data_IF_429408677806
#
_entry.id   IF_429408677806
#
_cell.length_a   1.000
_cell.length_b   1.000
_cell.length_c   1.000
_cell.angle_alpha   90.00
_cell.angle_beta   90.00
_cell.angle_gamma   90.00
#
_symmetry.space_group_name_H-M   'P 1'
#
loop_
_entity.id
_entity.type
_entity.pdbx_description
1 polymer ?
#
# COMPACT_ATOMS: atom_id res chain seq x y z
N UNK A 1 0.33 47.01 6.66
CA UNK A 1 1.16 46.67 5.39
C UNK A 1 0.53 46.37 3.88
N UNK A 2 -0.94 46.79 3.99
CA UNK A 2 -1.19 46.40 2.86
C UNK A 2 -0.98 47.59 1.29
N UNK A 3 -0.27 48.50 1.59
CA UNK A 3 0.23 49.09 0.12
C UNK A 3 1.70 48.39 0.17
N UNK A 4 2.02 48.06 -1.25
CA UNK A 4 3.21 48.55 -1.45
C UNK A 4 3.21 47.77 -3.44
N UNK A 5 3.64 49.68 -3.92
CA UNK A 5 4.70 49.49 -4.83
C UNK A 5 4.50 50.92 -4.99
N UNK A 6 6.20 51.35 -4.70
CA UNK A 6 6.06 52.73 -5.19
C UNK A 6 6.97 52.27 -6.57
N UNK A 7 5.50 52.89 -7.37
CA UNK A 7 5.92 53.48 -9.16
C UNK A 7 6.05 54.69 -8.74
N UNK A 8 6.59 55.19 -9.65
CA UNK A 8 7.12 57.02 -10.03
C UNK A 8 6.14 58.12 -9.54
N UNK A 9 5.39 57.77 -9.26
CA UNK A 9 4.30 58.88 -8.42
C UNK A 9 3.20 58.49 -7.23
N UNK A 10 3.48 57.60 -7.14
CA UNK A 10 2.43 56.97 -5.30
C UNK A 10 2.58 55.56 -4.99
N UNK A 11 1.69 55.45 -3.76
CA UNK A 11 1.46 54.33 -2.94
C UNK A 11 0.17 53.83 -3.65
N UNK A 12 0.01 52.42 -4.03
CA UNK A 12 -1.37 51.94 -4.50
C UNK A 12 -1.85 50.52 -3.67
N UNK A 13 -2.55 49.84 -3.86
CA UNK A 13 -2.99 49.08 -2.77
C UNK A 13 -3.36 48.28 -3.64
N UNK A 14 -2.05 47.40 -3.11
CA UNK A 14 -2.07 45.60 -3.73
C UNK A 14 -3.63 45.12 -4.16
N UNK A 15 -4.13 45.19 -2.71
CA UNK A 15 -5.84 44.47 -2.57
C UNK A 15 -7.15 44.88 -3.47
N UNK A 16 -6.52 46.00 -4.28
CA UNK A 16 -7.45 47.32 -5.10
C UNK A 16 -9.12 45.48 -5.70
N UNK A 17 -10.25 46.17 -5.25
CA UNK A 17 -11.54 45.29 -5.47
C UNK A 17 -11.32 44.16 -4.89
N UNK A 18 -10.67 43.63 -4.19
CA UNK A 18 -11.02 42.13 -3.47
C UNK A 18 -11.68 42.27 -1.86
N UNK A 19 -11.85 41.27 -1.83
CA UNK A 19 -12.75 40.80 -0.55
C UNK A 19 -11.44 39.91 0.18
N UNK A 20 -11.51 40.48 1.41
CA UNK A 20 -9.97 40.02 2.14
C UNK A 20 -10.24 39.30 3.23
N UNK A 21 -9.17 38.07 2.97
CA UNK A 21 -9.60 36.81 4.13
C UNK A 21 -8.10 36.96 5.10
N UNK A 22 -8.04 37.40 6.39
CA UNK A 22 -7.03 37.28 7.18
C UNK A 22 -6.39 35.95 6.99
N UNK A 23 -5.10 35.99 7.30
CA UNK A 23 -4.08 34.40 7.67
C UNK A 23 -3.88 34.55 8.72
N UNK A 24 -4.31 33.32 9.25
CA UNK A 24 -3.44 33.56 11.11
C UNK A 24 -2.81 32.89 11.26
N UNK A 25 -1.88 32.66 11.92
CA UNK A 25 -0.81 31.70 12.61
C UNK A 25 -2.13 30.85 13.88
N UNK A 26 -1.23 29.84 14.12
CA UNK A 26 -1.78 29.06 15.05
C UNK A 26 -2.68 29.12 16.39
N UNK A 27 -1.88 30.83 16.86
CA UNK A 27 -2.20 31.51 18.17
C UNK A 27 -3.21 32.99 17.75
N UNK A 28 -3.76 32.54 16.79
CA UNK A 28 -5.00 33.43 15.93
C UNK A 28 -4.50 35.19 15.63
N UNK A 29 -3.16 35.19 15.20
CA UNK A 29 -2.37 36.62 15.05
C UNK A 29 -2.43 36.53 14.03
N UNK A 30 -2.49 37.76 12.92
CA UNK A 30 -2.98 38.05 11.41
C UNK A 30 -1.58 38.00 10.96
N UNK A 31 -0.77 36.94 10.38
CA UNK A 31 0.85 36.87 9.53
C UNK A 31 0.47 37.17 8.19
N UNK A 32 -1.01 37.34 7.36
CA UNK A 32 -0.92 38.07 6.16
C UNK A 32 -2.30 38.03 5.85
N UNK A 33 -2.39 38.09 4.50
CA UNK A 33 -4.18 38.22 3.94
C UNK A 33 -3.85 37.77 2.85
N UNK A 34 -5.29 36.81 2.47
CA UNK A 34 -5.50 36.73 0.96
C UNK A 34 -6.55 37.72 0.43
N UNK A 35 -6.83 38.11 -0.96
CA UNK A 35 -8.20 38.68 -1.49
C UNK A 35 -7.94 37.97 -3.10
N UNK A 36 -9.53 37.67 -2.52
CA UNK A 36 -10.41 37.14 -3.56
C UNK A 36 -10.87 38.31 -4.79
N UNK A 37 -10.58 38.31 -6.02
CA UNK A 37 -11.49 39.77 -7.18
C UNK A 37 -12.69 39.43 -6.72
N UNK A 38 -13.61 41.03 -6.87
CA UNK A 38 -14.91 41.24 -7.21
C UNK A 38 -15.06 41.37 -8.81
N UNK A 39 -15.82 40.23 -9.25
CA UNK A 39 -15.88 40.33 -10.62
C UNK A 39 -14.65 39.64 -11.44
N UNK A 40 -14.25 39.91 -12.75
CA UNK A 40 -13.34 39.18 -13.61
C UNK A 40 -12.46 39.23 -13.71
N UNK A 41 -11.44 40.25 -12.94
CA UNK A 41 -9.91 40.28 -12.78
C UNK A 41 -9.26 39.57 -12.24
N UNK A 42 -8.21 39.48 -12.86
CA UNK A 42 -6.81 38.16 -12.89
C UNK A 42 -5.99 39.38 -12.21
N UNK A 43 -5.35 38.25 -11.20
CA UNK A 43 -6.03 36.84 -10.85
C UNK A 43 -6.87 36.59 -10.02
N UNK A 44 -7.53 35.56 -10.05
CA UNK A 44 -8.71 35.58 -8.64
C UNK A 44 -8.32 35.67 -7.92
N UNK A 45 -7.54 35.50 -6.82
CA UNK A 45 -6.82 34.84 -5.98
C UNK A 45 -5.66 35.21 -5.97
N UNK A 46 -5.45 36.46 -4.78
CA UNK A 46 -4.06 37.28 -4.47
C UNK A 46 -3.63 36.73 -2.96
N UNK A 47 -2.52 36.64 -2.83
CA UNK A 47 -1.77 36.60 -1.32
C UNK A 47 -0.66 37.44 -0.82
N UNK A 48 -0.57 37.69 -0.26
CA UNK A 48 0.32 38.29 0.27
C UNK A 48 1.83 37.88 0.12
N UNK A 49 2.54 38.09 -0.21
CA UNK A 49 4.20 38.05 -0.25
C UNK A 49 4.64 37.39 1.10
N UNK A 50 5.49 36.39 1.19
CA UNK A 50 6.41 36.22 1.81
C UNK A 50 6.88 37.05 3.07
N UNK A 51 6.96 37.05 4.15
CA UNK A 51 7.82 37.91 4.88
C UNK A 51 8.18 37.00 6.23
N UNK A 52 8.75 38.03 7.00
CA UNK A 52 9.40 36.98 8.13
C UNK A 52 8.92 36.07 9.21
N UNK A 53 7.63 36.85 9.15
CA UNK A 53 6.22 36.15 10.27
C UNK A 53 5.34 35.07 9.08
N UNK A 54 5.55 34.94 7.88
CA UNK A 54 4.19 34.55 6.92
C UNK A 54 5.41 33.44 6.16
N UNK A 55 5.40 32.17 6.05
CA UNK A 55 6.09 31.30 5.33
C UNK A 55 4.77 30.36 4.73
N UNK A 56 4.44 30.75 3.43
CA UNK A 56 3.02 29.93 2.91
C UNK A 56 3.86 28.93 2.63
N UNK A 57 4.99 28.10 2.75
CA UNK A 57 5.52 26.39 2.92
C UNK A 57 5.03 26.10 4.01
N UNK A 58 4.55 26.55 5.26
CA UNK A 58 4.56 25.92 6.73
C UNK A 58 3.42 26.52 7.69
N UNK A 59 2.49 27.86 6.82
CA UNK A 59 1.03 27.84 7.31
C UNK A 59 -0.02 27.16 6.52
N UNK A 60 -0.92 26.80 6.99
CA UNK A 60 -2.24 26.89 6.34
C UNK A 60 -3.24 27.52 6.94
N UNK A 61 -3.96 27.59 6.22
CA UNK A 61 -5.30 28.67 6.47
C UNK A 61 -6.61 27.81 7.15
N UNK A 62 -7.23 28.13 8.26
CA UNK A 62 -7.79 27.50 9.31
C UNK A 62 -7.25 26.55 10.03
N UNK A 63 -5.96 26.42 10.38
CA UNK A 63 -5.27 25.66 11.34
C UNK A 63 -5.60 26.55 13.02
N UNK A 64 -5.34 27.43 13.08
CA UNK A 64 -5.98 28.17 14.50
C UNK A 64 -7.12 27.71 14.83
N UNK A 65 -8.23 27.10 13.72
CA UNK A 65 -9.44 26.91 14.16
C UNK A 65 -9.16 25.35 14.37
N UNK A 66 -9.00 24.36 12.89
CA UNK A 66 -8.80 23.26 13.03
C UNK A 66 -7.77 22.52 14.21
N UNK A 67 -7.05 22.85 14.36
CA UNK A 67 -6.19 22.63 15.65
C UNK A 67 -7.36 22.49 17.56
N UNK A 68 -8.19 22.73 17.24
CA UNK A 68 -8.95 22.70 18.51
C UNK A 68 -10.55 21.70 18.15
N UNK A 69 -10.41 21.49 17.21
CA UNK A 69 -11.50 20.12 16.47
C UNK A 69 -11.09 18.53 17.53
N UNK A 70 -12.26 17.98 17.57
CA UNK A 70 -12.37 17.00 18.14
C UNK A 70 -11.87 15.96 17.06
N UNK A 71 -12.55 16.05 16.19
CA UNK A 71 -12.39 15.09 14.81
C UNK A 71 -10.36 14.75 15.11
N UNK A 72 -10.15 13.50 15.11
CA UNK A 72 -9.01 12.72 14.71
C UNK A 72 -8.45 13.11 13.76
N UNK A 73 -9.16 13.69 12.72
CA UNK A 73 -8.49 13.80 11.45
C UNK A 73 -8.23 15.15 10.89
N UNK A 74 -7.80 15.85 9.41
CA UNK A 74 -8.11 16.96 8.62
C UNK A 74 -8.43 16.48 7.52
N UNK A 75 -9.13 18.11 7.33
CA UNK A 75 -9.78 17.69 5.90
C UNK A 75 -8.71 18.70 5.52
N UNK A 76 -8.13 18.57 4.01
CA UNK A 76 -6.92 19.35 3.33
C UNK A 76 -7.16 19.73 2.07
N UNK A 77 -7.94 20.71 1.80
CA UNK A 77 -8.72 21.39 0.85
C UNK A 77 -7.33 22.49 -0.21
N UNK A 78 -7.62 22.58 -1.36
CA UNK A 78 -6.93 23.54 -2.26
C UNK A 78 -6.76 25.02 -1.66
N UNK A 79 -7.80 25.49 -1.10
CA UNK A 79 -8.45 27.29 -0.84
C UNK A 79 -9.30 27.19 0.21
N UNK A 80 -9.03 28.25 0.26
CA UNK A 80 -9.66 29.02 1.57
C UNK A 80 -11.27 29.10 1.63
N UNK A 81 -11.71 29.06 0.45
CA UNK A 81 -13.63 29.02 0.47
C UNK A 81 -13.95 27.55 0.89
N UNK A 82 -13.34 26.79 0.27
CA UNK A 82 -13.55 25.59 0.55
C UNK A 82 -13.61 25.26 2.22
N UNK A 83 -12.27 25.92 3.10
CA UNK A 83 -12.18 25.68 4.02
C UNK A 83 -13.48 26.69 5.06
N UNK A 84 -13.79 27.83 4.37
CA UNK A 84 -15.02 28.55 4.92
C UNK A 84 -16.52 27.61 4.92
N UNK A 85 -16.06 27.48 3.69
CA UNK A 85 -17.80 26.37 3.56
C UNK A 85 -17.70 25.34 4.33
N UNK A 86 -16.38 24.40 4.37
CA UNK A 86 -16.49 23.48 5.53
C UNK A 86 -17.04 23.85 6.87
N UNK A 87 -16.34 24.88 7.25
CA UNK A 87 -16.39 25.22 8.42
C UNK A 87 -17.99 25.78 8.92
N UNK A 88 -18.59 26.30 8.03
CA UNK A 88 -19.59 26.54 8.34
C UNK A 88 -20.99 25.66 8.04
N UNK A 89 -20.33 24.67 7.28
CA UNK A 89 -21.23 23.06 7.00
C UNK A 89 -21.01 22.29 8.80
N UNK A 90 -20.51 22.83 9.98
CA UNK A 90 -20.11 22.38 10.94
C UNK A 90 -18.07 21.73 10.67
N UNK A 91 -17.60 21.21 9.70
CA UNK A 91 -16.37 20.54 9.81
C UNK A 91 -15.18 21.60 9.95
N UNK A 92 -15.33 21.67 11.37
CA UNK A 92 -14.06 23.12 11.68
C UNK A 92 -12.88 22.09 11.73
N UNK A 93 -12.35 21.31 11.17
CA UNK A 93 -11.22 20.29 10.71
C UNK A 93 -10.56 20.54 9.42
N UNK A 94 -11.49 21.61 8.59
CA UNK A 94 -10.53 21.82 7.43
C UNK A 94 -9.42 22.90 7.08
N UNK A 95 -9.16 22.81 7.02
CA UNK A 95 -7.63 23.57 6.56
C UNK A 95 -7.36 23.63 4.93
N UNK A 96 -5.95 24.39 4.90
CA UNK A 96 -5.70 24.46 3.04
C UNK A 96 -4.62 25.05 3.15
N UNK A 97 -3.70 24.91 1.56
CA UNK A 97 -2.67 25.49 1.28
C UNK A 97 -2.42 26.69 1.03
N UNK A 98 -1.59 27.61 0.87
CA UNK A 98 -2.58 29.30 0.69
C UNK A 98 -1.59 29.88 -0.39
N UNK A 99 -2.29 28.95 -1.88
CA UNK A 99 -1.97 28.94 -3.32
C UNK A 99 -0.54 28.27 -3.82
N UNK A 100 -0.23 27.24 -3.13
CA UNK A 100 1.03 26.66 -3.26
C UNK A 100 0.70 24.87 -2.82
N UNK A 101 1.31 24.07 -3.64
CA UNK A 101 0.86 22.51 -3.51
C UNK A 101 1.32 22.24 -1.96
N UNK A 102 0.81 21.38 -1.34
CA UNK A 102 1.19 20.40 -0.07
C UNK A 102 2.34 20.36 0.01
N UNK A 103 3.14 20.91 0.94
CA UNK A 103 4.78 20.81 1.17
C UNK A 103 4.90 19.77 2.49
N UNK A 104 6.08 19.07 2.45
CA UNK A 104 6.82 18.67 3.72
C UNK A 104 6.80 19.79 4.88
N UNK A 105 6.80 20.91 4.92
CA UNK A 105 6.48 21.59 5.84
C UNK A 105 5.14 21.93 6.78
N UNK A 106 4.42 21.53 5.74
CA UNK A 106 2.75 21.28 5.91
C UNK A 106 2.53 20.21 6.38
N UNK A 107 3.24 19.10 6.04
CA UNK A 107 3.13 17.83 6.30
C UNK A 107 3.69 17.76 8.36
N UNK A 108 5.17 18.14 7.91
CA UNK A 108 5.07 18.71 9.45
C UNK A 108 4.42 18.80 10.69
N UNK A 109 4.02 20.01 9.91
CA UNK A 109 3.38 20.82 10.60
C UNK A 109 1.54 20.14 11.62
N UNK A 110 0.74 19.41 10.35
CA UNK A 110 0.06 18.44 10.30
C UNK A 110 -0.04 17.58 11.44
N UNK A 111 1.15 16.70 11.27
CA UNK A 111 2.04 15.85 11.91
C UNK A 111 1.98 15.72 13.72
N UNK A 112 1.77 17.20 14.03
CA UNK A 112 1.67 17.43 15.70
C UNK A 112 -0.03 17.39 16.15
N UNK A 113 -0.96 17.39 14.99
CA UNK A 113 -2.29 17.25 15.49
C UNK A 113 -2.93 16.27 15.66
N UNK A 114 -2.77 15.45 13.99
CA UNK A 114 -3.40 14.03 13.53
C UNK A 114 -2.45 13.37 12.76
N UNK A 115 -2.94 12.14 12.51
CA UNK A 115 -2.34 10.72 12.06
C UNK A 115 -3.01 11.08 10.40
N UNK A 116 -3.95 11.45 10.47
CA UNK A 116 -4.61 10.80 9.36
C UNK A 116 -5.70 12.63 8.86
N UNK A 117 -5.09 12.21 7.02
CA UNK A 117 -5.97 13.38 6.80
C UNK A 117 -6.65 12.92 5.55
N UNK A 118 -7.65 14.28 5.40
CA UNK A 118 -8.35 13.66 4.63
C UNK A 118 -8.16 14.42 3.05
N UNK A 119 -7.91 14.30 1.93
CA UNK A 119 -7.70 15.31 0.45
C UNK A 119 -9.19 15.67 0.06
N UNK A 120 -9.35 16.58 0.10
CA UNK A 120 -10.52 17.17 -0.86
C UNK A 120 -10.22 18.35 -1.38
N UNK A 121 -9.55 17.90 -2.94
CA UNK A 121 -9.07 18.48 -3.82
C UNK A 121 -10.35 19.21 -4.72
N UNK A 122 -9.92 20.06 -5.64
CA UNK A 122 -10.93 19.59 -6.71
C UNK A 122 -11.16 18.67 -7.60
N UNK A 123 -12.37 18.26 -8.13
CA UNK A 123 -12.42 17.13 -8.84
C UNK A 123 -11.69 17.23 -10.26
N UNK A 124 -11.18 17.76 -10.68
CA UNK A 124 -10.39 18.48 -11.83
C UNK A 124 -9.03 17.48 -12.36
N UNK A 125 -8.47 17.56 -13.39
CA UNK A 125 -7.33 16.52 -13.44
C UNK A 125 -5.95 17.22 -12.58
N UNK A 126 -6.00 18.81 -12.40
CA UNK A 126 -5.12 19.72 -11.46
C UNK A 126 -5.25 19.11 -9.82
N UNK A 127 -6.79 19.17 -9.49
CA UNK A 127 -6.61 18.56 -7.93
C UNK A 127 -6.08 17.10 -8.01
N UNK A 128 -6.92 15.92 -8.92
CA UNK A 128 -6.19 14.97 -9.22
C UNK A 128 -4.25 14.47 -9.21
N UNK A 129 -4.33 16.00 -10.31
CA UNK A 129 -2.37 15.52 -9.65
C UNK A 129 -1.65 16.14 -8.75
N UNK A 130 -2.39 17.13 -7.82
CA UNK A 130 -2.09 17.78 -6.50
C UNK A 130 -2.33 16.73 -5.71
N UNK A 131 -3.42 15.69 -5.62
CA UNK A 131 -3.63 14.51 -4.54
C UNK A 131 -2.34 13.81 -4.91
N UNK A 132 -2.51 13.40 -6.01
CA UNK A 132 -1.15 12.32 -5.94
C UNK A 132 0.20 12.70 -5.89
N UNK A 133 0.33 13.93 -5.52
CA UNK A 133 1.78 14.74 -5.17
C UNK A 133 1.74 14.51 -4.11
N UNK A 134 0.22 14.43 -3.13
CA UNK A 134 0.53 15.20 -1.98
C UNK A 134 0.59 13.90 -1.29
N UNK A 135 0.17 12.63 -1.48
CA UNK A 135 0.05 11.64 -0.80
C UNK A 135 1.25 10.85 -0.36
N UNK A 136 2.25 11.07 -1.45
CA UNK A 136 3.58 10.29 -0.74
C UNK A 136 4.64 11.24 -0.02
N UNK A 137 4.04 12.57 0.27
CA UNK A 137 4.73 13.44 1.06
C UNK A 137 4.19 13.24 2.37
N UNK A 138 2.79 12.90 2.75
CA UNK A 138 2.37 13.07 4.04
C UNK A 138 2.21 11.07 4.13
N UNK A 139 2.74 10.36 3.57
CA UNK A 139 3.21 9.33 3.97
C UNK A 139 4.64 8.89 4.25
N UNK A 140 5.43 10.11 3.87
CA UNK A 140 6.84 10.39 4.01
C UNK A 140 6.92 10.84 6.05
N UNK A 141 5.97 11.35 6.06
CA UNK A 141 5.49 12.16 7.42
C UNK A 141 4.64 11.36 8.24
N UNK A 142 4.71 10.10 7.65
CA UNK A 142 3.60 9.34 9.03
C UNK A 142 2.44 9.81 8.89
N UNK A 143 2.22 10.18 7.80
CA UNK A 143 0.39 10.69 8.08
C UNK A 143 -0.29 9.43 7.10
N UNK A 144 -1.70 9.19 7.08
CA UNK A 144 -2.23 8.37 6.56
C UNK A 144 -3.17 9.59 5.69
N UNK A 145 -3.24 8.99 4.16
CA UNK A 145 -3.62 10.09 3.25
C UNK A 145 -5.23 9.29 2.63
N UNK A 146 -6.48 9.78 3.06
CA UNK A 146 -7.31 9.35 1.87
C UNK A 146 -8.05 10.35 1.07
N UNK A 147 -8.77 10.04 -0.09
CA UNK A 147 -8.86 11.17 -1.06
C UNK A 147 -9.96 10.90 -1.51
N UNK A 148 -11.29 11.95 -0.67
CA UNK A 148 -12.82 12.54 -0.84
C UNK A 148 -12.88 12.67 -2.71
N UNK A 149 -13.68 12.12 -3.29
CA UNK A 149 -14.49 12.30 -5.02
C UNK A 149 -15.47 13.95 -4.22
N UNK A 150 -15.06 14.56 -4.70
CA UNK A 150 -16.81 15.56 -4.89
C UNK A 150 -17.12 15.12 -5.70
N UNK A 151 -16.95 14.74 -7.22
CA UNK A 151 -18.13 14.22 -8.43
C UNK A 151 -19.82 13.85 -7.59
N UNK A 152 -20.40 14.92 -8.77
CA UNK A 152 -20.53 15.33 -9.85
C UNK A 152 -20.13 17.02 -9.83
N UNK A 153 -19.55 17.23 -8.50
CA UNK A 153 -19.43 18.70 -8.12
C UNK A 153 -17.73 18.79 -8.25
N UNK A 154 -17.40 20.28 -8.48
CA UNK A 154 -16.11 20.81 -9.03
C UNK A 154 -15.13 20.45 -7.48
N UNK A 155 -15.36 21.03 -6.39
CA UNK A 155 -14.68 21.55 -5.38
C UNK A 155 -15.68 21.12 -3.83
N UNK A 156 -15.45 20.77 -2.97
CA UNK A 156 -16.26 21.48 -1.46
C UNK A 156 -17.08 22.33 -1.39
N UNK A 157 -16.73 23.67 -1.91
CA UNK A 157 -18.04 24.72 -2.00
C UNK A 157 -18.84 24.52 -2.42
N UNK A 158 -18.97 23.55 -3.62
CA UNK A 158 -20.06 23.41 -4.65
C UNK A 158 -20.76 22.32 -4.05
N UNK A 159 -20.10 21.17 -3.52
CA UNK A 159 -20.39 20.14 -3.13
C UNK A 159 -21.44 20.51 -2.14
N UNK A 160 -20.97 21.22 -0.73
CA UNK A 160 -21.31 21.04 0.43
C UNK A 160 -22.96 22.21 -0.18
N UNK A 161 -22.95 23.35 -1.00
CA UNK A 161 -23.92 23.67 -0.93
C UNK A 161 -25.12 23.27 -1.55
N UNK A 162 -24.99 22.14 -2.87
CA UNK A 162 -26.09 21.98 -3.34
C UNK A 162 -26.04 20.35 -2.36
N UNK A 163 -25.77 19.51 -1.58
CA UNK A 163 -25.93 18.30 -1.03
C UNK A 163 -26.03 18.53 0.10
N UNK A 164 -25.28 19.37 0.70
CA UNK A 164 -24.91 19.45 2.23
C UNK A 164 -24.14 18.42 3.44
N UNK A 165 -24.22 18.82 4.53
CA UNK A 165 -23.16 18.27 5.57
C UNK A 165 -23.12 16.81 5.26
N UNK A 166 -24.75 16.19 5.47
CA UNK A 166 -24.81 15.11 5.79
C UNK A 166 -24.37 13.72 4.15
N UNK A 167 -24.27 14.75 3.58
CA UNK A 167 -23.77 14.03 2.34
C UNK A 167 -22.36 13.90 2.00
N UNK A 168 -21.76 14.87 2.59
CA UNK A 168 -20.37 14.75 2.56
C UNK A 168 -20.16 14.21 4.11
N UNK A 169 -20.27 14.16 4.77
CA UNK A 169 -19.92 13.09 5.85
C UNK A 169 -20.05 11.63 5.34
N UNK A 170 -20.98 11.58 4.54
CA UNK A 170 -21.29 9.99 3.76
C UNK A 170 -20.01 9.90 2.75
N UNK A 171 -19.31 10.92 2.12
CA UNK A 171 -18.37 10.76 1.62
C UNK A 171 -16.87 10.48 2.48
N UNK A 172 -16.63 11.35 3.30
CA UNK A 172 -15.97 11.23 4.68
C UNK A 172 -15.85 9.37 4.46
N UNK A 173 -16.97 9.14 4.97
CA UNK A 173 -16.76 7.19 5.20
C UNK A 173 -16.84 6.53 4.03
N UNK A 174 -16.71 7.31 2.87
CA UNK A 174 -16.37 6.28 1.52
C UNK A 174 -14.84 6.96 0.96
N UNK A 175 -14.44 7.82 1.58
CA UNK A 175 -13.50 8.01 1.45
C UNK A 175 -12.23 6.97 0.88
N UNK A 176 -11.03 7.34 -0.06
CA UNK A 176 -10.17 5.94 -0.84
C UNK A 176 -8.58 6.18 -0.06
N UNK A 177 -8.49 5.17 0.56
CA UNK A 177 -7.17 5.27 0.92
C UNK A 177 -6.14 6.08 -0.40
N UNK A 178 -5.29 6.81 0.21
CA UNK A 178 -4.57 7.95 -1.17
C UNK A 178 -3.26 6.32 -2.04
N UNK A 179 -2.97 5.81 -1.43
CA UNK A 179 -2.31 4.82 -2.35
C UNK A 179 -3.41 3.64 -3.30
N UNK A 180 -4.48 3.47 -3.25
CA UNK A 180 -5.10 2.53 -4.11
C UNK A 180 -5.70 4.06 -4.95
N UNK A 181 -6.04 5.28 -4.44
CA UNK A 181 -6.50 6.14 -4.91
C UNK A 181 -5.56 6.93 -6.29
N UNK A 182 -3.92 6.50 -5.80
CA UNK A 182 -2.95 6.34 -7.00
C UNK A 182 -2.99 5.56 -8.05
N UNK A 183 -3.42 4.31 -7.85
CA UNK A 183 -3.59 3.37 -8.83
C UNK A 183 -4.92 3.27 -9.33
N UNK A 184 -5.95 3.29 -9.00
CA UNK A 184 -7.35 3.65 -9.81
C UNK A 184 -7.08 4.88 -10.94
N UNK A 185 -6.08 5.66 -10.92
CA UNK A 185 -5.91 7.07 -11.48
C UNK A 185 -4.44 6.28 -12.47
N UNK A 186 -4.03 5.86 -12.13
CA UNK A 186 -3.22 4.62 -13.04
C UNK A 186 -3.62 3.50 -13.75
N UNK A 187 -4.60 2.93 -13.41
CA UNK A 187 -5.78 2.09 -14.37
C UNK A 187 -5.94 2.70 -15.31
N UNK A 188 -6.23 4.08 -15.72
CA UNK A 188 -6.82 4.99 -16.66
C UNK A 188 -6.28 4.94 -17.81
N UNK A 189 -4.22 4.84 -17.49
CA UNK A 189 -3.20 5.36 -18.50
C UNK A 189 -3.16 3.80 -19.10
N UNK A 190 -3.78 2.39 -18.78
CA UNK A 190 -3.57 0.78 -19.45
C UNK A 190 -4.76 0.81 -20.17
N UNK A 191 -4.95 -0.03 -21.35
CA UNK A 191 -6.17 -0.94 -21.55
C UNK A 191 -6.22 -2.16 -20.28
N UNK A 192 -7.26 -2.21 -19.62
CA UNK A 192 -7.34 -3.00 -18.52
C UNK A 192 -8.23 -4.13 -18.95
N UNK A 193 -8.18 -4.66 -20.31
CA UNK A 193 -8.97 -5.66 -21.16
C UNK A 193 -7.86 -6.26 -22.14
N UNK A 194 -6.77 -5.77 -22.31
CA UNK A 194 -5.63 -6.34 -22.84
C UNK A 194 -5.02 -6.91 -22.14
N UNK A 195 -4.46 -8.51 -22.28
CA UNK A 195 -3.22 -9.04 -21.51
C UNK A 195 -1.95 -8.30 -21.61
N UNK A 196 -1.39 -7.69 -22.26
CA UNK A 196 -0.49 -6.73 -22.63
C UNK A 196 -0.13 -5.27 -21.37
N UNK A 197 -1.70 -4.63 -21.65
CA UNK A 197 -1.86 -3.47 -20.96
C UNK A 197 -2.00 -3.81 -19.11
N UNK A 198 -2.59 -5.16 -19.09
CA UNK A 198 -2.96 -5.42 -17.77
C UNK A 198 -1.57 -5.73 -17.47
N UNK A 199 -0.65 -6.15 -17.66
CA UNK A 199 0.64 -6.98 -17.48
C UNK A 199 1.49 -5.42 -17.25
N UNK A 200 1.69 -4.59 -17.73
CA UNK A 200 2.37 -2.87 -17.46
C UNK A 200 1.42 -2.62 -16.69
N UNK A 201 0.33 -2.21 -16.52
CA UNK A 201 -0.25 -1.71 -14.91
C UNK A 201 0.08 -2.29 -13.50
N UNK A 202 0.17 -3.99 -13.87
CA UNK A 202 0.56 -4.91 -12.52
C UNK A 202 2.52 -4.36 -12.18
N UNK A 203 3.13 -4.00 -13.42
CA UNK A 203 4.55 -3.75 -13.23
C UNK A 203 4.32 -2.52 -12.70
N UNK A 204 3.50 -1.77 -13.13
CA UNK A 204 3.94 -0.36 -12.43
C UNK A 204 3.66 -0.49 -11.00
N UNK A 205 2.27 -1.07 -10.92
CA UNK A 205 1.95 -0.92 -9.06
C UNK A 205 2.63 -2.22 -8.34
N UNK A 206 3.72 -2.85 -9.11
CA UNK A 206 4.23 -3.70 -7.85
C UNK A 206 5.36 -2.82 -7.55
N UNK A 207 6.05 -1.58 -8.78
CA UNK A 207 6.85 -0.88 -8.33
C UNK A 207 6.23 0.36 -7.50
N UNK A 208 5.36 0.45 -7.69
CA UNK A 208 4.81 1.15 -6.06
C UNK A 208 4.66 0.71 -4.74
N UNK A 209 4.58 -0.49 -5.08
CA UNK A 209 4.59 -1.34 -3.81
C UNK A 209 5.58 -1.67 -3.32
N UNK A 210 6.98 -1.65 -3.69
CA UNK A 210 8.28 -1.76 -3.11
C UNK A 210 8.67 -0.60 -2.20
N UNK A 211 7.89 0.73 -2.33
CA UNK A 211 7.80 2.02 -1.74
C UNK A 211 7.41 1.90 -0.61
N UNK A 212 7.11 0.70 0.00
CA UNK A 212 6.29 0.24 1.07
C UNK A 212 7.84 -0.30 2.41
N UNK A 213 8.64 -0.03 3.57
CA UNK A 213 9.48 -0.42 3.71
C UNK A 213 9.17 -1.47 4.76
N UNK A 214 7.96 -1.60 5.36
CA UNK A 214 7.47 -2.38 6.27
C UNK A 214 6.82 -3.62 5.50
N UNK A 215 7.15 -4.38 5.61
CA UNK A 215 6.75 -5.42 4.98
C UNK A 215 5.33 -6.53 5.51
N UNK A 216 4.93 -5.78 6.40
CA UNK A 216 3.56 -6.49 6.53
C UNK A 216 2.48 -5.24 6.39
N UNK A 217 2.60 -4.17 6.09
CA UNK A 217 1.97 -2.95 5.60
C UNK A 217 2.16 -3.53 3.73
N UNK A 218 3.34 -3.83 3.05
CA UNK A 218 3.26 -4.30 2.29
C UNK A 218 2.47 -5.67 1.42
N UNK A 219 2.41 -6.04 2.32
CA UNK A 219 1.63 -7.59 2.21
C UNK A 219 0.22 -7.04 2.29
N UNK A 220 -0.47 -6.25 3.40
CA UNK A 220 -1.64 -6.26 3.01
C UNK A 220 -2.01 -5.17 2.39
N UNK A 221 -0.98 -3.92 1.59
CA UNK A 221 -1.56 -3.65 -0.05
C UNK A 221 -1.35 -4.93 -1.21
N UNK A 222 -0.35 -5.79 -1.11
CA UNK A 222 -0.59 -6.23 -2.31
C UNK A 222 -2.21 -7.51 -2.14
N UNK A 223 -2.67 -7.98 -0.88
CA UNK A 223 -3.82 -8.46 -0.93
C UNK A 223 -4.83 -7.61 -1.49
N UNK A 224 -4.95 -6.12 -0.91
CA UNK A 224 -6.12 -5.31 -1.45
C UNK A 224 -5.66 -4.77 -2.60
N UNK A 225 -4.44 -4.80 -3.50
CA UNK A 225 -4.56 -4.60 -4.96
C UNK A 225 -4.60 -5.88 -5.48
N UNK A 226 -4.37 -7.12 -5.01
CA UNK A 226 -5.15 -8.19 -5.97
C UNK A 226 -6.33 -8.62 -6.04
N UNK A 227 -7.22 -8.38 -4.90
CA UNK A 227 -8.90 -8.28 -4.35
C UNK A 227 -9.37 -6.99 -5.81
N UNK A 228 -8.50 -6.26 -5.53
CA UNK A 228 -9.28 -5.36 -6.01
C UNK A 228 -9.18 -5.31 -7.82
N UNK A 229 -7.96 -5.63 -8.38
CA UNK A 229 -7.95 -5.92 -9.75
C UNK A 229 -7.98 -7.43 -10.23
N UNK A 230 -8.11 -8.26 -9.43
CA UNK A 230 -8.43 -9.82 -9.93
C UNK A 230 -7.42 -10.56 -9.98
N UNK A 231 -5.93 -9.90 -9.17
CA UNK A 231 -5.06 -10.85 -9.62
C UNK A 231 -4.66 -12.09 -8.57
N UNK A 232 -3.86 -13.34 -8.73
CA UNK A 232 -3.93 -13.57 -7.47
C UNK A 232 -2.65 -13.06 -6.44
N UNK A 233 -2.41 -13.15 -5.11
CA UNK A 233 -1.87 -12.48 -4.17
C UNK A 233 -0.32 -13.34 -4.46
N UNK A 234 -0.39 -14.42 -4.62
CA UNK A 234 1.00 -15.46 -4.78
C UNK A 234 1.39 -14.65 -5.97
N UNK A 235 0.85 -14.39 -7.28
CA UNK A 235 1.59 -13.55 -8.79
C UNK A 235 2.11 -12.42 -8.38
N UNK A 236 1.18 -11.68 -7.34
CA UNK A 236 1.75 -10.29 -7.53
C UNK A 236 2.91 -9.82 -6.46
N UNK A 237 2.84 -10.86 -5.15
CA UNK A 237 3.82 -11.06 -4.82
C UNK A 237 5.25 -11.15 -5.04
N UNK A 238 5.01 -12.39 -5.96
CA UNK A 238 6.24 -12.92 -6.87
C UNK A 238 6.76 -11.59 -8.12
N UNK A 239 5.76 -10.99 -8.74
CA UNK A 239 6.06 -9.98 -9.26
C UNK A 239 7.12 -8.73 -8.38
N UNK A 240 6.19 -8.56 -7.08
CA UNK A 240 7.04 -7.15 -6.40
C UNK A 240 8.47 -7.84 -6.22
N UNK A 241 8.65 -8.98 -5.59
CA UNK A 241 9.92 -9.48 -5.15
C UNK A 241 10.99 -9.10 -6.41
N UNK A 242 10.38 -10.03 -7.59
CA UNK A 242 10.84 -9.89 -8.72
C UNK A 242 11.50 -8.26 -8.96
N UNK A 243 10.60 -7.40 -9.10
CA UNK A 243 10.91 -5.88 -9.25
C UNK A 243 12.27 -5.91 -8.25
N UNK A 244 11.85 -5.82 -6.89
CA UNK A 244 12.65 -5.08 -6.14
C UNK A 244 14.09 -5.57 -6.05
N UNK A 245 14.17 -7.18 -6.53
CA UNK A 245 16.04 -7.20 -7.16
C UNK A 245 16.38 -6.63 -7.90
N UNK A 246 15.65 -6.26 -9.10
CA UNK A 246 15.97 -5.48 -10.15
C UNK A 246 16.02 -4.21 -10.36
N UNK A 247 15.65 -3.76 -8.75
CA UNK A 247 15.80 -2.11 -8.39
C UNK A 247 17.07 -2.09 -7.79
N UNK A 248 17.25 -3.02 -6.89
CA UNK A 248 18.65 -2.99 -6.12
C UNK A 248 18.06 -2.91 -4.83
N UNK A 249 16.64 -2.91 -4.53
CA UNK A 249 16.36 -2.60 -3.21
C UNK A 249 16.26 -3.88 -2.09
N UNK A 250 16.11 -5.25 -2.96
CA UNK A 250 16.02 -6.13 -2.37
C UNK A 250 17.48 -7.15 -2.79
N UNK A 251 18.34 -7.92 -1.87
CA UNK A 251 19.30 -8.42 -2.29
C UNK A 251 18.82 -10.01 -3.08
N UNK A 252 18.81 -10.30 -4.67
CA UNK A 252 18.33 -11.74 -4.88
C UNK A 252 18.15 -12.22 -3.66
N UNK A 253 16.91 -13.37 -3.36
CA UNK A 253 16.68 -14.18 -2.89
C UNK A 253 17.74 -15.32 -3.58
N UNK A 254 18.78 -15.80 -3.48
CA UNK A 254 19.31 -17.05 -3.64
C UNK A 254 18.37 -18.35 -3.96
N UNK A 255 17.56 -18.30 -4.77
CA UNK A 255 17.13 -19.50 -4.72
C UNK A 255 18.13 -20.50 -4.64
N UNK A 256 17.79 -21.48 -3.86
CA UNK A 256 19.43 -22.53 -4.09
C UNK A 256 19.10 -22.68 -5.36
N UNK A 257 20.32 -22.40 -5.91
CA UNK A 257 20.25 -22.70 -7.29
C UNK A 257 20.27 -24.22 -7.51
N UNK A 258 19.00 -23.82 -8.36
CA UNK A 258 18.85 -24.78 -9.52
C UNK A 258 20.20 -24.97 -10.03
N UNK A 259 20.88 -26.03 -10.49
CA UNK A 259 22.42 -25.79 -10.80
C UNK A 259 22.05 -25.61 -12.51
N UNK A 260 22.22 -24.92 -13.15
CA UNK A 260 22.24 -25.03 -14.50
C UNK A 260 23.86 -24.82 -14.75
N UNK A 261 24.18 -25.74 -14.97
CA UNK A 261 25.68 -26.34 -15.23
C UNK A 261 25.94 -27.51 -14.93
N UNK A 262 26.38 -28.33 -16.08
CA UNK A 262 27.01 -29.65 -16.34
C UNK A 262 26.22 -30.99 -15.55
N UNK A 263 25.88 -31.94 -16.21
CA UNK A 263 25.28 -33.11 -16.16
C UNK A 263 25.92 -33.89 -15.53
N UNK A 264 25.52 -34.67 -13.99
CA UNK A 264 25.76 -34.92 -13.04
C UNK A 264 23.82 -35.84 -12.89
N UNK A 265 23.45 -37.04 -12.37
CA UNK A 265 22.20 -37.31 -12.34
C UNK A 265 21.72 -36.79 -11.08
N UNK A 266 20.08 -36.55 -11.33
CA UNK A 266 18.76 -36.45 -10.54
C UNK A 266 18.64 -37.55 -9.51
N UNK A 267 19.88 -37.30 -8.72
CA UNK A 267 19.84 -38.74 -7.64
C UNK A 267 19.05 -38.07 -6.71
N UNK A 268 18.59 -37.13 -6.23
CA UNK A 268 18.09 -36.61 -4.62
C UNK A 268 16.58 -36.45 -4.93
N UNK A 269 16.00 -35.82 -5.97
CA UNK A 269 14.51 -35.67 -6.17
C UNK A 269 13.63 -37.23 -5.75
N UNK A 270 13.93 -37.78 -6.81
CA UNK A 270 13.33 -39.60 -6.74
C UNK A 270 13.45 -40.37 -4.95
N UNK A 271 15.08 -40.12 -4.72
CA UNK A 271 14.55 -40.32 -3.51
C UNK A 271 13.96 -39.83 -2.03
N UNK A 272 14.42 -38.95 -2.16
CA UNK A 272 13.32 -37.69 -1.29
C UNK A 272 11.54 -38.18 -1.17
N UNK A 273 11.41 -38.52 -2.43
CA UNK A 273 9.95 -38.65 -3.09
C UNK A 273 9.97 -40.38 -2.27
N UNK A 274 10.38 -41.00 -2.39
CA UNK A 274 10.47 -42.13 -1.99
C UNK A 274 10.85 -42.41 -0.30
N UNK A 275 11.14 -41.46 0.34
CA UNK A 275 11.11 -41.16 1.48
C UNK A 275 9.94 -40.90 2.48
N UNK A 276 9.62 -39.85 1.60
CA UNK A 276 8.23 -39.27 2.29
C UNK A 276 7.20 -40.30 1.77
N UNK A 277 6.80 -40.93 0.75
CA UNK A 277 5.99 -41.87 0.96
C UNK A 277 5.90 -43.03 1.86
N UNK A 278 7.19 -43.45 1.56
CA UNK A 278 7.08 -44.82 2.95
C UNK A 278 6.89 -44.27 4.63
N UNK A 279 7.59 -42.89 4.87
CA UNK A 279 7.12 -42.01 6.49
C UNK A 279 5.25 -42.28 6.26
N UNK A 280 4.77 -41.20 5.37
CA UNK A 280 3.43 -41.71 5.13
C UNK A 280 2.41 -43.09 5.60
N UNK A 281 3.29 -44.38 4.61
CA UNK A 281 2.80 -45.23 5.13
C UNK A 281 3.13 -46.22 6.27
N UNK A 282 3.68 -45.30 6.84
CA UNK A 282 4.51 -46.00 8.63
C UNK A 282 3.62 -45.68 9.46
N UNK A 283 3.30 -44.55 9.21
CA UNK A 283 2.45 -43.28 10.32
C UNK A 283 0.99 -43.29 10.12
N UNK A 284 0.31 -43.71 8.54
CA UNK A 284 -1.14 -43.85 9.06
C UNK A 284 -1.56 -45.53 7.93
N UNK A 285 -2.03 -46.28 8.61
CA UNK A 285 -2.51 -47.38 7.77
C UNK A 285 -3.25 -47.40 6.73
N UNK A 286 -4.30 -46.73 7.12
CA UNK A 286 -5.18 -45.79 5.72
C UNK A 286 -4.61 -45.34 4.84
N UNK A 287 -3.65 -44.66 4.72
CA UNK A 287 -2.65 -43.90 3.50
C UNK A 287 -1.89 -45.34 3.30
N UNK A 288 -1.48 -46.24 3.71
CA UNK A 288 -1.10 -47.50 3.24
C UNK A 288 -2.13 -48.07 2.80
N UNK A 289 -3.16 -48.04 2.83
CA UNK A 289 -4.73 -48.68 2.34
C UNK A 289 -4.63 -48.39 0.70
N UNK A 290 -4.54 -46.91 1.08
CA UNK A 290 -4.90 -46.39 -0.76
C UNK A 290 -3.76 -46.60 -1.67
N UNK A 291 -2.63 -46.20 -0.70
CA UNK A 291 -1.20 -45.89 -1.38
C UNK A 291 -0.73 -47.26 -2.56
N UNK A 292 -1.01 -48.79 -1.50
CA UNK A 292 -0.97 -49.96 -2.03
C UNK A 292 -1.60 -50.27 -3.24
N UNK A 293 -2.74 -49.79 -3.99
CA UNK A 293 -3.72 -49.55 -4.98
C UNK A 293 -2.77 -49.36 -6.23
N UNK A 294 -1.72 -48.39 -5.50
CA UNK A 294 -1.02 -47.89 -6.95
C UNK A 294 0.20 -47.57 -7.32
N UNK A 295 1.13 -48.56 -6.26
CA UNK A 295 2.39 -48.18 -5.80
C UNK A 295 2.57 -50.10 -5.22
N UNK A 296 3.50 -50.56 -5.49
CA UNK A 296 3.95 -51.65 -5.12
C UNK A 296 5.95 -51.40 -4.90
N UNK A 297 6.47 -52.28 -4.06
CA UNK A 297 7.92 -52.31 -3.45
C UNK A 297 8.76 -51.96 -4.58
N UNK A 298 8.44 -52.55 -5.75
CA UNK A 298 9.14 -52.92 -7.25
C UNK A 298 8.89 -51.40 -7.79
N UNK A 299 8.44 -50.16 -7.14
CA UNK A 299 8.39 -48.57 -7.37
C UNK A 299 9.32 -47.76 -6.62
N UNK A 300 9.90 -48.72 -6.08
CA UNK A 300 11.23 -48.14 -4.68
C UNK A 300 12.22 -48.40 -5.82
N UNK A 301 13.04 -47.63 -6.66
CA UNK A 301 14.47 -48.25 -6.89
C UNK A 301 15.34 -48.06 -5.97
N UNK A 302 15.36 -47.58 -5.17
CA UNK A 302 16.78 -47.01 -4.23
C UNK A 302 16.97 -48.75 -3.15
N UNK A 303 17.62 -49.21 -3.00
CA UNK A 303 17.77 -50.73 -2.66
C UNK A 303 17.21 -50.52 -1.17
N UNK A 304 17.60 -49.60 0.06
CA UNK A 304 17.30 -49.44 1.52
C UNK A 304 15.61 -49.54 1.45
N UNK A 305 15.21 -48.12 0.78
CA UNK A 305 13.75 -48.09 0.34
C UNK A 305 13.13 -49.30 -0.09
N UNK A 306 13.32 -49.68 -1.19
CA UNK A 306 12.36 -51.35 -1.72
C UNK A 306 13.05 -52.02 -0.54
N UNK A 307 13.68 -52.24 0.02
CA UNK A 307 13.67 -53.37 1.50
C UNK A 307 12.48 -53.04 2.52
N UNK A 308 12.67 -51.78 2.98
CA UNK A 308 11.62 -50.83 4.11
C UNK A 308 10.04 -51.21 2.86
N UNK A 309 9.98 -51.07 2.28
CA UNK A 309 8.84 -51.27 1.65
C UNK A 309 8.67 -52.66 1.31
N UNK A 310 9.30 -53.92 1.06
CA UNK A 310 8.78 -55.04 1.13
C UNK A 310 8.46 -55.85 2.53
N UNK A 311 9.24 -55.18 3.38
CA UNK A 311 9.07 -55.69 4.84
C UNK A 311 7.38 -54.76 5.10
N UNK A 312 7.52 -53.59 4.78
CA UNK A 312 5.83 -52.65 5.44
C UNK A 312 4.68 -53.89 4.63
N UNK A 313 4.85 -54.07 3.40
CA UNK A 313 3.62 -54.70 2.85
C UNK A 313 3.56 -55.95 3.55
N UNK A 314 4.87 -56.81 3.74
CA UNK A 314 4.53 -58.32 4.37
C UNK A 314 3.58 -58.03 5.98
N UNK A 315 4.49 -56.79 6.51
CA UNK A 315 4.30 -56.92 7.68
C UNK A 315 2.78 -56.10 7.86
N UNK A 316 1.71 -55.85 6.89
CA UNK A 316 0.89 -54.84 7.27
C UNK A 316 -0.46 -56.24 6.74
N UNK A 317 0.02 -57.22 5.78
CA UNK A 317 -0.60 -58.58 5.41
C UNK A 317 -0.51 -59.08 6.57
N UNK A 318 0.35 -59.38 7.85
CA UNK A 318 0.09 -59.83 8.44
C UNK A 318 -0.75 -59.29 9.91
N UNK A 319 -0.67 -58.44 9.81
CA UNK A 319 -1.65 -57.41 10.54
C UNK A 319 -1.21 -56.51 11.73
N UNK A 320 0.40 -56.55 11.87
CA UNK A 320 0.73 -55.86 12.67
C UNK A 320 2.31 -55.18 12.20
N UNK A 321 2.20 -53.87 12.49
CA UNK A 321 3.67 -53.09 12.06
C UNK A 321 4.86 -53.52 12.97
N UNK A 322 5.69 -54.21 13.00
CA UNK A 322 6.72 -53.97 14.01
C UNK A 322 8.57 -53.37 13.35
N UNK A 323 8.48 -52.12 13.67
CA UNK A 323 9.54 -51.16 13.26
C UNK A 323 11.04 -51.77 13.75
N UNK A 324 11.05 -52.79 15.16
CA UNK A 324 12.02 -53.10 14.98
C UNK A 324 12.21 -54.29 14.43
N UNK A 325 11.65 -54.90 13.87
CA UNK A 325 11.60 -55.89 12.70
C UNK A 325 12.42 -55.82 11.25
N UNK A 326 12.17 -54.45 11.23
CA UNK A 326 12.50 -53.58 9.68
C UNK A 326 14.06 -53.30 10.14
N UNK A 327 14.22 -52.27 11.35
CA UNK A 327 15.31 -51.84 11.57
C UNK A 327 16.53 -52.87 11.99
N UNK A 328 15.99 -54.16 12.81
CA UNK A 328 17.76 -55.09 12.94
C UNK A 328 17.85 -55.92 11.45
N UNK A 329 17.05 -55.68 10.28
CA UNK A 329 17.65 -56.26 9.10
C UNK A 329 18.70 -55.44 8.47
N UNK A 330 19.24 -53.87 8.61
CA UNK A 330 20.09 -53.28 8.53
C UNK A 330 21.41 -53.48 9.61
N UNK A 331 22.28 -53.93 8.84
CA UNK A 331 23.72 -54.16 9.90
C UNK A 331 24.75 -52.81 9.99
N UNK A 332 24.86 -52.22 8.71
CA UNK A 332 25.74 -51.15 8.52
C UNK A 332 24.45 -49.92 9.51
N UNK A 333 25.27 -49.17 9.83
CA UNK A 333 25.76 -48.37 11.05
C UNK A 333 24.71 -46.71 9.67
N UNK A 334 25.38 -46.46 8.75
CA UNK A 334 24.19 -45.49 8.14
C UNK A 334 23.03 -46.17 7.54
N UNK A 335 23.10 -47.36 6.88
CA UNK A 335 21.74 -48.19 6.66
C UNK A 335 20.22 -48.06 7.83
N UNK A 336 20.91 -48.26 8.83
CA UNK A 336 20.57 -48.78 9.71
C UNK A 336 19.63 -47.05 10.09
N UNK A 337 20.52 -45.58 10.29
CA UNK A 337 20.28 -44.84 10.88
C UNK A 337 19.48 -44.19 9.46
N UNK A 338 19.37 -44.52 8.64
CA UNK A 338 18.41 -43.92 7.41
C UNK A 338 17.16 -44.71 7.93
N UNK A 339 17.18 -45.84 7.53
CA UNK A 339 16.03 -46.72 8.07
C UNK A 339 14.75 -46.19 9.40
N UNK A 340 16.00 -45.93 10.24
CA UNK A 340 15.62 -45.26 11.64
C UNK A 340 14.67 -44.20 11.72
N UNK A 341 15.42 -43.28 10.46
CA UNK A 341 14.63 -41.65 10.40
C UNK A 341 13.25 -42.07 9.59
N UNK A 342 12.92 -43.23 8.82
CA UNK A 342 11.66 -43.10 8.57
C UNK A 342 10.59 -43.44 9.43
N UNK A 343 11.09 -44.09 10.45
CA UNK A 343 10.07 -44.18 11.84
C UNK A 343 10.11 -43.10 13.21
N UNK A 344 10.69 -41.97 12.51
CA UNK A 344 10.49 -41.04 14.00
C UNK A 344 10.48 -39.26 12.96
N UNK A 345 9.49 -39.16 12.99
CA UNK A 345 8.76 -38.06 12.73
C UNK A 345 8.36 -37.35 13.83
N UNK A 346 8.88 -36.08 14.14
CA UNK A 346 8.61 -34.76 15.19
C UNK A 346 8.45 -33.83 14.02
#
# INVERSE_FOLDING_TARGET
>A
EFRRVLFRSGVYDKFWNRVMFPIMDVNNRVIGFGGRVMGDAKPKYLNSPETEIFDKSRNLYGLNRARTSRKPYFLVCEGYMDVIALHQAGFTNAVASLGTALTTGHAALIKRYVQEVYLTYDSDEAGTRAALRAVPILKEAGITAKVIRMDPYKDPDEFIKNLGAEEFERRIGNARNGFMFGLEMLEKEYDMNSPEGKTAFFQEAARRLIGFEDELERNNYIEAVAGTYRATVESLQKLVAKMAVREGMAKPVERPKQATGSEKPKEGGAKISQKILLTWMIEDRRLFGIIQKYISPEDFPEPLYHTVAEFLYHQYEEGELNPAKILNHFTKEEEHREAASLFHTK
#
